data_IF_451445265254
#
_entry.id   IF_451445265254
#
_cell.length_a   1.000
_cell.length_b   1.000
_cell.length_c   1.000
_cell.angle_alpha   90.00
_cell.angle_beta   90.00
_cell.angle_gamma   90.00
#
_symmetry.space_group_name_H-M   'P 1'
#
loop_
_entity.id
_entity.type
_entity.pdbx_description
1 polymer ?
#
# COMPACT_ATOMS: atom_id res chain seq x y z
N UNK A 1 -23.45 -28.65 32.22
CA UNK A 1 -22.43 -29.66 33.32
C UNK A 1 -20.67 -29.01 32.47
N UNK A 2 -20.32 -27.93 32.62
CA UNK A 2 -19.32 -27.75 33.25
C UNK A 2 -18.44 -28.44 33.54
N UNK A 3 -17.29 -27.78 32.82
CA UNK A 3 -15.80 -28.34 33.03
C UNK A 3 -14.77 -26.86 32.43
N UNK A 4 -14.29 -26.41 32.83
CA UNK A 4 -13.13 -25.35 33.29
C UNK A 4 -12.27 -25.83 32.18
N UNK A 5 -11.21 -24.62 31.36
CA UNK A 5 -10.08 -24.89 31.28
C UNK A 5 -9.25 -23.45 31.53
N UNK A 6 -8.43 -23.27 32.42
CA UNK A 6 -7.79 -22.16 33.08
C UNK A 6 -6.84 -21.79 31.92
N UNK A 7 -6.79 -20.94 31.12
CA UNK A 7 -5.58 -20.39 30.38
C UNK A 7 -4.82 -18.92 31.07
N UNK A 8 -3.91 -19.40 32.18
CA UNK A 8 -3.25 -18.72 32.43
C UNK A 8 -1.82 -18.64 32.21
N UNK A 9 -1.99 -17.54 31.43
CA UNK A 9 -0.61 -16.75 30.14
C UNK A 9 -0.13 -15.97 30.71
N UNK A 10 0.56 -16.08 31.32
CA UNK A 10 1.81 -15.17 32.24
C UNK A 10 2.46 -14.13 31.15
N UNK A 11 2.28 -12.99 31.57
CA UNK A 11 2.70 -11.64 31.10
C UNK A 11 4.44 -11.35 31.62
N UNK A 12 5.25 -11.83 30.58
CA UNK A 12 6.60 -11.49 30.81
C UNK A 12 7.04 -10.65 29.92
N UNK A 13 7.23 -9.54 29.70
CA UNK A 13 8.12 -8.32 29.03
C UNK A 13 9.15 -8.10 29.37
N UNK A 14 10.32 -9.04 29.53
CA UNK A 14 11.46 -8.99 29.98
C UNK A 14 12.14 -7.98 29.20
N UNK A 15 12.30 -6.37 29.38
CA UNK A 15 13.40 -5.25 29.29
C UNK A 15 14.51 -5.78 29.51
N UNK A 16 15.05 -6.01 28.30
CA UNK A 16 16.62 -6.29 28.45
C UNK A 16 17.91 -6.00 26.85
N UNK A 17 18.21 -4.71 26.25
CA UNK A 17 19.14 -5.29 25.46
C UNK A 17 19.31 -3.36 25.48
N UNK A 18 20.43 -2.76 26.68
CA UNK A 18 21.08 -1.80 26.04
C UNK A 18 22.45 -2.43 26.25
N UNK A 19 23.06 -2.96 25.20
CA UNK A 19 24.91 -3.63 25.10
C UNK A 19 25.36 -2.72 23.93
N UNK A 20 26.27 -2.74 24.55
CA UNK A 20 27.42 -1.35 23.80
C UNK A 20 28.12 -2.12 22.80
N UNK A 21 29.53 -1.96 21.85
CA UNK A 21 29.73 -2.05 20.74
C UNK A 21 31.06 -3.18 20.72
N UNK A 22 31.58 -3.67 19.88
CA UNK A 22 33.50 -3.67 19.63
C UNK A 22 33.39 -3.49 18.26
N UNK A 23 34.51 -3.04 17.85
CA UNK A 23 35.76 -2.33 16.77
C UNK A 23 36.48 -3.79 16.35
N UNK A 24 36.84 -3.42 15.11
CA UNK A 24 37.82 -3.72 14.28
C UNK A 24 37.55 -4.96 13.44
N UNK A 25 38.15 -5.33 12.39
CA UNK A 25 39.05 -5.00 11.32
C UNK A 25 39.07 -5.98 10.08
N UNK A 26 38.69 -5.27 8.50
CA UNK A 26 39.76 -5.37 7.25
C UNK A 26 39.31 -6.79 6.70
N UNK A 27 38.91 -6.86 5.26
CA UNK A 27 39.42 -7.59 3.96
C UNK A 27 38.72 -7.87 3.21
N UNK A 28 38.14 -7.45 2.11
CA UNK A 28 37.88 -7.52 0.45
C UNK A 28 37.95 -6.89 0.05
N UNK A 29 38.94 -6.31 -1.08
CA UNK A 29 39.50 -5.92 -2.57
C UNK A 29 37.91 -5.47 -2.67
N UNK A 30 38.42 -4.22 -3.87
CA UNK A 30 37.44 -3.42 -4.80
C UNK A 30 37.16 -4.04 -6.38
N UNK A 31 35.93 -3.77 -6.39
CA UNK A 31 35.96 -3.09 -8.01
C UNK A 31 35.05 -2.21 -8.43
N UNK A 32 35.75 -1.08 -9.02
CA UNK A 32 34.54 0.27 -9.28
C UNK A 32 33.98 -0.13 -10.50
N UNK A 33 32.98 -0.11 -10.77
CA UNK A 33 32.52 0.30 -11.87
C UNK A 33 31.15 1.05 -11.81
N UNK A 34 31.14 2.37 -11.58
CA UNK A 34 29.96 3.40 -11.92
C UNK A 34 29.18 2.92 -12.95
N UNK A 35 27.63 3.05 -12.49
CA UNK A 35 26.51 3.20 -13.41
C UNK A 35 25.72 4.04 -12.31
N UNK A 36 26.09 5.39 -11.95
CA UNK A 36 25.20 6.75 -11.80
C UNK A 36 24.16 6.16 -12.47
N UNK A 37 22.84 5.97 -12.07
CA UNK A 37 21.57 7.08 -12.28
C UNK A 37 21.30 7.39 -10.74
N UNK A 38 21.70 9.14 -11.36
CA UNK A 38 21.54 10.42 -10.81
C UNK A 38 19.89 10.08 -10.60
N UNK A 39 19.21 9.62 -10.50
CA UNK A 39 17.88 10.37 -9.59
C UNK A 39 18.37 11.09 -8.10
N UNK A 40 19.03 12.48 -9.51
CA UNK A 40 19.09 13.58 -8.34
C UNK A 40 17.53 14.05 -7.62
N UNK A 41 18.03 13.99 -6.41
CA UNK A 41 16.66 14.64 -5.66
C UNK A 41 16.61 16.29 -5.90
N UNK A 42 15.34 15.98 -6.79
CA UNK A 42 15.12 17.45 -7.15
C UNK A 42 14.77 18.20 -6.55
N UNK A 43 15.25 18.53 -4.73
CA UNK A 43 15.31 19.04 -3.82
C UNK A 43 16.42 20.07 -3.64
N UNK A 44 17.32 19.97 -4.33
CA UNK A 44 18.70 20.41 -3.66
C UNK A 44 18.76 21.94 -4.03
N UNK A 45 18.00 22.09 -4.97
CA UNK A 45 17.65 23.92 -5.04
C UNK A 45 16.91 24.83 -4.89
N UNK A 46 17.58 25.53 -3.48
CA UNK A 46 16.37 26.20 -3.15
C UNK A 46 15.76 27.48 -3.45
N UNK A 47 16.09 27.96 -4.84
CA UNK A 47 15.58 28.69 -5.74
C UNK A 47 14.05 27.93 -6.27
N UNK A 48 14.51 26.41 -6.75
CA UNK A 48 13.39 26.11 -6.83
C UNK A 48 12.25 26.11 -5.85
N UNK A 49 12.19 25.90 -4.62
CA UNK A 49 11.46 25.59 -3.71
C UNK A 49 10.07 25.99 -3.36
N UNK A 50 9.74 27.14 -4.15
CA UNK A 50 8.32 27.06 -4.69
C UNK A 50 7.39 26.22 -5.54
N UNK A 51 8.21 26.55 -6.80
CA UNK A 51 7.72 25.27 -7.76
C UNK A 51 7.58 23.84 -7.68
N UNK A 52 8.86 23.57 -6.70
CA UNK A 52 9.01 21.97 -6.05
C UNK A 52 7.80 21.67 -5.06
N UNK A 53 7.33 22.66 -4.11
CA UNK A 53 5.91 22.54 -3.45
C UNK A 53 4.73 22.01 -4.30
N UNK A 54 4.38 23.14 -5.56
CA UNK A 54 3.38 23.29 -6.11
C UNK A 54 3.30 21.71 -7.03
N UNK A 55 4.28 21.29 -7.65
CA UNK A 55 5.07 20.12 -7.83
C UNK A 55 4.61 19.36 -7.17
N UNK A 56 5.05 18.99 -6.02
CA UNK A 56 5.17 18.02 -4.96
C UNK A 56 3.35 17.43 -4.33
N UNK A 57 2.63 18.84 -4.16
CA UNK A 57 1.05 18.86 -3.87
C UNK A 57 0.13 18.41 -5.29
N UNK A 58 0.41 18.47 -6.57
CA UNK A 58 -0.23 17.68 -7.95
C UNK A 58 0.40 16.48 -7.69
N UNK A 59 1.49 16.23 -7.78
CA UNK A 59 2.00 14.55 -7.02
C UNK A 59 1.05 13.79 -6.07
N UNK A 60 1.30 14.41 -4.96
CA UNK A 60 0.57 13.87 -3.64
C UNK A 60 -1.09 13.62 -3.82
N UNK A 61 -1.58 14.93 -4.36
CA UNK A 61 -2.97 14.72 -5.19
C UNK A 61 -3.11 13.41 -5.63
N UNK A 62 -2.49 13.87 -6.76
CA UNK A 62 -2.81 12.33 -7.68
C UNK A 62 -2.51 11.15 -7.45
N UNK A 63 -1.30 11.08 -6.42
CA UNK A 63 -1.56 9.68 -6.15
C UNK A 63 -2.40 9.09 -4.63
N UNK A 64 -2.97 10.55 -3.91
CA UNK A 64 -3.78 9.65 -3.13
C UNK A 64 -5.37 9.67 -3.76
N UNK A 65 -5.64 10.11 -4.73
CA UNK A 65 -7.16 9.80 -5.61
C UNK A 65 -6.89 8.95 -6.34
N UNK A 66 -5.91 8.36 -6.39
CA UNK A 66 -5.81 7.10 -7.46
C UNK A 66 -5.54 6.19 -6.51
N UNK A 67 -5.00 5.98 -5.03
CA UNK A 67 -4.79 5.18 -4.29
C UNK A 67 -6.57 5.08 -3.23
N UNK A 68 -7.32 5.80 -2.89
CA UNK A 68 -8.66 5.75 -2.48
C UNK A 68 -9.42 5.29 -3.62
N UNK A 69 -9.46 5.50 -4.83
CA UNK A 69 -10.06 4.87 -5.81
C UNK A 69 -10.41 3.29 -5.67
N UNK A 70 -8.94 2.95 -6.06
CA UNK A 70 -9.17 1.34 -5.75
C UNK A 70 -9.29 0.64 -4.58
N UNK A 71 -8.57 1.54 -3.39
CA UNK A 71 -8.91 0.77 -1.98
C UNK A 71 -10.63 1.08 -1.73
N UNK A 72 -11.17 1.60 -1.98
CA UNK A 72 -12.85 1.69 -2.39
C UNK A 72 -13.39 0.49 -2.66
N UNK A 73 -12.84 0.47 -3.97
CA UNK A 73 -13.76 -0.87 -5.03
C UNK A 73 -13.41 -1.39 -4.01
N UNK A 74 -12.32 -1.97 -3.99
CA UNK A 74 -11.40 -3.32 -2.96
C UNK A 74 -12.53 -3.87 -1.67
N UNK A 75 -12.44 -2.44 -1.15
CA UNK A 75 -13.53 -2.61 0.05
C UNK A 75 -15.13 -3.04 -0.57
N UNK A 76 -15.56 -2.10 -1.40
CA UNK A 76 -17.23 -3.06 -2.20
C UNK A 76 -17.16 -4.16 -2.49
N UNK A 77 -15.89 -4.77 -3.13
CA UNK A 77 -15.55 -6.22 -3.40
C UNK A 77 -15.88 -7.05 -2.19
N UNK A 78 -14.85 -6.95 -1.16
CA UNK A 78 -14.52 -7.67 -0.17
C UNK A 78 -16.56 -7.46 0.82
N UNK A 79 -16.74 -6.30 0.65
CA UNK A 79 -18.37 -6.29 1.20
C UNK A 79 -19.28 -7.65 0.66
N UNK A 80 -19.36 -7.25 -0.42
CA UNK A 80 -20.12 -8.01 -1.54
C UNK A 80 -19.50 -9.21 -1.24
N UNK A 81 -18.95 -9.81 -0.89
CA UNK A 81 -18.40 -11.46 -0.55
C UNK A 81 -18.72 -11.81 0.48
N UNK A 82 -18.66 -10.58 1.53
CA UNK A 82 -18.83 -10.93 3.11
C UNK A 82 -20.62 -11.57 3.19
N UNK A 83 -21.38 -10.40 2.45
CA UNK A 83 -22.67 -11.14 2.49
C UNK A 83 -23.41 -11.74 1.42
N UNK A 84 -22.69 -12.01 -0.10
CA UNK A 84 -23.19 -12.94 -0.97
C UNK A 84 -22.53 -14.16 -1.19
N UNK A 85 -21.06 -14.37 0.13
CA UNK A 85 -20.52 -15.63 -0.09
C UNK A 85 -19.67 -15.58 -1.31
N UNK A 86 -19.62 -14.75 -2.03
CA UNK A 86 -18.68 -14.71 -3.46
C UNK A 86 -18.57 -13.28 -4.20
N UNK A 87 -17.30 -13.43 -4.72
CA UNK A 87 -16.99 -12.43 -5.54
C UNK A 87 -17.93 -12.00 -6.69
N UNK A 88 -18.26 -10.66 -6.70
CA UNK A 88 -19.15 -10.15 -8.18
C UNK A 88 -17.97 -11.04 -9.26
N UNK A 89 -19.05 -10.84 -10.11
CA UNK A 89 -18.70 -11.34 -11.59
C UNK A 89 -17.74 -10.50 -12.50
N UNK A 90 -18.46 -8.83 -11.82
CA UNK A 90 -18.09 -7.56 -12.75
C UNK A 90 -18.17 -6.97 -11.83
N UNK A 91 -17.21 -5.82 -11.77
CA UNK A 91 -17.36 -5.15 -11.24
C UNK A 91 -18.56 -3.89 -11.18
N UNK A 92 -19.41 -4.23 -12.29
CA UNK A 92 -20.27 -3.48 -12.39
C UNK A 92 -21.97 -4.14 -11.64
N UNK A 93 -21.49 -5.29 -11.15
CA UNK A 93 -22.52 -6.19 -9.77
C UNK A 93 -22.40 -5.43 -8.60
N UNK A 94 -21.42 -4.60 -8.44
CA UNK A 94 -21.27 -4.19 -7.66
C UNK A 94 -22.38 -2.57 -7.36
N UNK A 95 -22.34 -2.35 -8.41
CA UNK A 95 -23.26 -1.09 -8.91
C UNK A 95 -24.74 -1.75 -8.69
N UNK A 96 -25.23 -2.25 -9.45
CA UNK A 96 -26.45 -3.42 -9.76
C UNK A 96 -27.03 -3.79 -8.46
N UNK A 97 -26.51 -4.06 -7.52
CA UNK A 97 -26.72 -4.82 -6.16
C UNK A 97 -26.27 -3.97 -5.32
N UNK A 98 -25.94 -2.23 -4.93
CA UNK A 98 -26.07 -1.12 -4.23
C UNK A 98 -24.85 -1.47 -3.44
N UNK A 99 -23.89 -1.85 -3.61
CA UNK A 99 -22.61 -1.91 -3.08
C UNK A 99 -21.92 -1.27 -3.56
N UNK A 100 -21.74 -0.30 -4.66
CA UNK A 100 -20.89 1.02 -4.93
C UNK A 100 -22.19 1.63 -5.85
N UNK A 101 -22.18 3.15 -5.54
CA UNK A 101 -23.35 4.11 -6.05
C UNK A 101 -22.75 4.44 -7.31
N UNK A 102 -21.31 4.33 -7.84
CA UNK A 102 -21.01 4.58 -9.29
C UNK A 102 -19.81 4.51 -9.19
N UNK A 103 -19.22 3.32 -10.21
CA UNK A 103 -17.28 3.61 -10.49
C UNK A 103 -16.68 4.94 -10.41
N UNK A 104 -15.69 5.22 -9.80
CA UNK A 104 -14.92 6.48 -10.58
C UNK A 104 -14.51 6.07 -11.78
N UNK A 105 -14.08 6.94 -12.80
CA UNK A 105 -13.29 6.59 -13.77
C UNK A 105 -12.12 6.46 -13.82
N UNK A 106 -10.91 5.59 -14.43
CA UNK A 106 -9.65 5.51 -14.18
C UNK A 106 -9.55 6.19 -14.71
N UNK A 107 -8.23 6.40 -14.14
CA UNK A 107 -6.62 7.47 -14.76
C UNK A 107 -6.73 7.41 -15.96
N UNK A 108 -6.43 8.81 -16.24
CA UNK A 108 -6.63 9.60 -18.05
C UNK A 108 -5.43 7.60 -18.70
N UNK A 109 -5.96 7.58 -19.68
CA UNK A 109 -5.47 6.23 -20.50
C UNK A 109 -5.18 4.61 -19.97
N UNK A 110 -5.63 5.00 -18.60
CA UNK A 110 -5.65 3.54 -17.89
C UNK A 110 -7.16 2.68 -17.70
N UNK A 111 -6.98 1.34 -17.75
CA UNK A 111 -8.56 0.52 -17.12
C UNK A 111 -8.54 -0.59 -15.91
N UNK A 112 -9.75 -0.43 -15.12
CA UNK A 112 -9.87 -1.65 -14.28
C UNK A 112 -9.31 -2.81 -14.43
N UNK A 113 -8.42 -3.41 -14.24
CA UNK A 113 -8.59 -5.21 -13.89
C UNK A 113 -8.87 -5.93 -12.69
N UNK A 114 -9.77 -6.47 -12.91
CA UNK A 114 -10.57 -6.88 -12.20
C UNK A 114 -10.63 -8.83 -12.11
N UNK A 115 -9.94 -9.63 -11.26
CA UNK A 115 -10.56 -10.86 -11.02
C UNK A 115 -11.52 -11.40 -10.36
N UNK A 116 -12.33 -12.02 -10.73
CA UNK A 116 -13.46 -12.56 -10.52
C UNK A 116 -13.39 -13.99 -9.68
N UNK A 117 -12.42 -14.63 -9.62
CA UNK A 117 -11.93 -15.71 -8.67
C UNK A 117 -11.52 -15.32 -7.40
N UNK A 118 -10.48 -14.30 -7.30
CA UNK A 118 -9.65 -14.01 -6.27
C UNK A 118 -10.53 -12.57 -5.82
N UNK A 119 -11.60 -11.44 -6.20
CA UNK A 119 -11.89 -10.27 -5.88
C UNK A 119 -10.61 -9.17 -5.94
N UNK A 120 -9.56 -9.27 -6.89
CA UNK A 120 -8.41 -8.43 -6.64
C UNK A 120 -8.97 -7.22 -8.06
N UNK A 121 -8.97 -6.18 -7.25
CA UNK A 121 -8.76 -4.93 -8.45
C UNK A 121 -7.50 -4.24 -8.24
N UNK A 122 -7.57 -3.98 -10.06
CA UNK A 122 -5.93 -3.36 -10.09
C UNK A 122 -6.15 -2.41 -11.24
N UNK A 123 -5.14 -1.44 -12.06
CA UNK A 123 -4.91 -0.74 -12.97
C UNK A 123 -4.09 -1.13 -13.69
N UNK A 124 -4.59 -1.16 -15.08
CA UNK A 124 -3.16 -1.05 -15.93
C UNK A 124 -3.33 -0.19 -17.23
#
# INVERSE_FOLDING_TARGET
>A
MKTNWIFALAVSFALVACGEAPKKDKNTKANNKSKSDETASKGDNPLLAPVNYVGALGKAKNVSEKKINLANIQNAINQFNAVEGRYPKSLGELVKEGYYAKLPAPPKGKRYLYNSKTGQVGIK
#
